data_IF_155880393987
#
_entry.id   IF_155880393987
#
_cell.length_a   1.000
_cell.length_b   1.000
_cell.length_c   1.000
_cell.angle_alpha   90.00
_cell.angle_beta   90.00
_cell.angle_gamma   90.00
#
_symmetry.space_group_name_H-M   'P 1'
#
loop_
_entity.id
_entity.type
_entity.pdbx_description
1 polymer ?
#
# COMPACT_ATOMS: atom_id res chain seq x y z
N UNK A 1 12.08 3.19 -30.33
CA UNK A 1 13.61 3.89 -31.06
C UNK A 1 14.40 3.27 -29.74
N UNK A 2 15.61 3.18 -30.23
CA UNK A 2 16.69 2.55 -28.75
C UNK A 2 16.90 3.69 -28.05
N UNK A 3 16.86 5.34 -28.39
CA UNK A 3 16.32 6.26 -27.47
C UNK A 3 15.56 6.35 -26.66
N UNK A 4 13.79 6.20 -27.20
CA UNK A 4 13.10 5.48 -25.91
C UNK A 4 12.89 4.64 -24.81
N UNK A 5 14.09 3.31 -25.44
CA UNK A 5 14.62 2.37 -23.97
C UNK A 5 15.43 3.33 -23.14
N UNK A 6 16.50 3.72 -23.95
CA UNK A 6 17.05 4.99 -22.63
C UNK A 6 16.86 5.67 -21.68
N UNK A 7 15.40 6.32 -22.21
CA UNK A 7 14.85 7.26 -21.84
C UNK A 7 13.62 6.51 -20.70
N UNK A 8 13.01 5.20 -20.81
CA UNK A 8 12.64 4.46 -20.12
C UNK A 8 12.90 4.24 -19.24
N UNK A 9 14.33 3.66 -19.46
CA UNK A 9 15.44 3.66 -18.53
C UNK A 9 15.89 4.41 -17.36
N UNK A 10 16.56 5.28 -17.88
CA UNK A 10 16.33 6.52 -17.14
C UNK A 10 15.49 7.13 -15.83
N UNK A 11 14.50 7.25 -16.53
CA UNK A 11 12.79 7.71 -15.77
C UNK A 11 12.86 6.67 -14.74
N UNK A 12 13.04 5.19 -14.95
CA UNK A 12 12.85 4.56 -14.06
C UNK A 12 14.23 4.35 -13.13
N UNK A 13 15.40 4.34 -13.30
CA UNK A 13 16.39 4.89 -12.41
C UNK A 13 16.06 5.67 -11.62
N UNK A 14 15.79 6.91 -12.06
CA UNK A 14 15.45 8.07 -11.28
C UNK A 14 14.32 8.16 -10.51
N UNK A 15 12.99 7.42 -10.63
CA UNK A 15 12.39 7.44 -9.88
C UNK A 15 12.68 6.57 -8.43
N UNK A 16 13.69 5.05 -9.10
CA UNK A 16 13.93 4.23 -7.76
C UNK A 16 15.11 4.89 -6.90
N UNK A 17 15.97 5.84 -7.46
CA UNK A 17 17.17 6.08 -6.97
C UNK A 17 16.41 7.39 -6.20
N UNK A 18 15.76 8.39 -6.54
CA UNK A 18 15.56 9.86 -5.60
C UNK A 18 14.06 9.72 -5.22
N UNK A 19 13.02 9.07 -5.64
CA UNK A 19 11.35 9.09 -5.77
C UNK A 19 11.11 8.12 -4.32
N UNK A 20 11.08 6.81 -4.77
CA UNK A 20 10.93 5.68 -4.48
C UNK A 20 10.69 5.82 -2.47
N UNK A 21 12.55 5.74 -2.18
CA UNK A 21 12.35 5.83 -0.67
C UNK A 21 11.73 7.14 -0.21
N UNK A 22 11.67 8.02 -0.58
CA UNK A 22 10.93 9.15 -0.08
C UNK A 22 9.53 9.01 -0.46
N UNK A 23 8.49 8.01 -0.56
CA UNK A 23 7.48 7.58 -0.90
C UNK A 23 7.28 6.49 0.26
N UNK A 24 6.26 7.05 0.70
CA UNK A 24 5.20 5.95 2.00
C UNK A 24 4.57 4.85 1.02
N UNK A 25 4.72 3.69 2.27
CA UNK A 25 4.65 2.54 1.86
C UNK A 25 3.24 2.06 0.87
N UNK A 26 2.08 2.81 1.25
CA UNK A 26 0.90 2.80 0.46
C UNK A 26 1.00 3.23 -1.13
N UNK A 27 1.85 4.50 -1.31
CA UNK A 27 1.95 5.28 -2.38
C UNK A 27 2.62 4.68 -3.25
N UNK A 28 3.36 3.49 -2.57
CA UNK A 28 4.77 2.82 -3.37
C UNK A 28 3.58 1.51 -4.12
N UNK A 29 2.81 0.87 -3.56
CA UNK A 29 1.51 -0.20 -3.29
C UNK A 29 0.91 0.37 -4.38
N UNK A 30 0.35 1.68 -4.50
CA UNK A 30 -0.48 2.28 -5.90
C UNK A 30 0.30 2.52 -7.47
N UNK A 31 1.87 2.92 -7.18
CA UNK A 31 2.27 2.56 -8.90
C UNK A 31 2.87 1.53 -9.08
N UNK A 32 2.83 0.47 -8.24
CA UNK A 32 3.12 -1.17 -8.58
C UNK A 32 2.04 -1.64 -9.18
N UNK A 33 0.66 -1.27 -8.44
CA UNK A 33 -0.57 -1.74 -8.98
C UNK A 33 -1.53 -1.34 -10.59
N UNK A 34 -0.69 0.07 -10.36
CA UNK A 34 -0.97 0.26 -11.71
C UNK A 34 0.08 0.01 -13.18
N UNK A 35 1.48 -0.29 -12.80
CA UNK A 35 2.17 -1.01 -13.10
C UNK A 35 1.84 -2.62 -13.73
N UNK A 36 1.02 -3.06 -12.69
CA UNK A 36 0.93 -4.34 -12.94
C UNK A 36 -0.48 -4.40 -13.61
N UNK A 37 -1.59 -3.29 -13.62
CA UNK A 37 -2.40 -3.12 -14.66
C UNK A 37 -2.08 -3.04 -16.13
N UNK A 38 -1.17 -2.06 -16.31
CA UNK A 38 -0.61 -1.90 -17.79
C UNK A 38 0.25 -3.12 -18.01
N UNK A 39 1.10 -3.97 -17.68
CA UNK A 39 1.66 -5.32 -17.95
C UNK A 39 0.41 -6.31 -18.21
N UNK A 40 -0.53 -6.35 -17.32
CA UNK A 40 -1.26 -7.31 -17.76
C UNK A 40 -1.27 -8.56 -16.59
N UNK A 41 -0.17 -8.78 -15.77
CA UNK A 41 0.20 -8.97 -15.10
C UNK A 41 -0.88 -9.04 -13.36
N UNK A 42 -1.96 -7.81 -13.32
CA UNK A 42 -2.59 -7.87 -12.25
C UNK A 42 -3.77 -7.52 -13.17
N UNK A 43 -5.04 -8.15 -12.70
CA UNK A 43 -6.37 -7.62 -13.29
C UNK A 43 -7.07 -6.99 -11.75
N UNK A 44 -7.88 -6.57 -12.16
CA UNK A 44 -9.08 -6.18 -11.28
C UNK A 44 -9.79 -7.08 -11.05
N UNK A 45 -10.47 -7.24 -9.44
CA UNK A 45 -11.30 -7.54 -9.11
C UNK A 45 -12.80 -6.98 -8.67
N UNK A 46 -13.95 -7.39 -9.65
CA UNK A 46 -15.11 -6.77 -9.06
C UNK A 46 -15.66 -7.15 -7.94
N UNK A 47 -15.64 -8.47 -7.44
CA UNK A 47 -16.33 -9.67 -6.65
C UNK A 47 -16.33 -8.63 -5.35
N UNK A 48 -17.61 -8.61 -4.36
CA UNK A 48 -17.32 -8.16 -3.27
C UNK A 48 -16.24 -9.01 -2.39
N UNK A 49 -15.85 -8.50 -1.29
CA UNK A 49 -14.76 -8.93 -0.46
C UNK A 49 -15.46 -8.59 1.34
N UNK A 50 -15.75 -9.40 1.80
CA UNK A 50 -15.90 -9.27 3.32
C UNK A 50 -14.82 -9.46 4.66
N UNK A 51 -14.30 -8.77 4.96
CA UNK A 51 -13.30 -8.52 6.32
C UNK A 51 -13.53 -9.20 7.71
N UNK A 52 -13.75 -10.41 7.63
CA UNK A 52 -13.87 -11.00 9.00
C UNK A 52 -13.45 -11.20 10.50
N UNK A 53 -11.96 -10.52 10.07
CA UNK A 53 -11.11 -10.61 11.24
C UNK A 53 -9.51 -9.87 10.84
N UNK A 54 -8.79 -9.02 11.98
CA UNK A 54 -7.42 -8.95 11.49
C UNK A 54 -6.88 -9.16 12.45
N UNK A 55 -5.32 -10.15 12.26
CA UNK A 55 -4.89 -10.52 13.14
C UNK A 55 -3.34 -9.83 13.30
N UNK A 56 -3.25 -9.43 14.57
CA UNK A 56 -1.40 -8.43 14.94
C UNK A 56 -0.91 -10.00 15.02
N UNK A 57 0.29 -10.25 14.34
CA UNK A 57 1.29 -11.13 14.87
C UNK A 57 2.30 -10.32 15.49
N UNK A 58 2.49 -10.42 16.53
CA UNK A 58 3.35 -9.42 18.20
C UNK A 58 2.93 -8.89 18.25
N UNK A 59 3.16 -8.14 19.74
CA UNK A 59 2.65 -6.75 20.69
C UNK A 59 3.34 -5.63 19.98
N UNK A 60 3.07 -4.67 19.61
CA UNK A 60 4.50 -3.63 19.45
C UNK A 60 3.87 -2.67 20.89
N UNK A 61 5.29 -2.71 21.34
CA UNK A 61 5.53 -1.69 22.62
C UNK A 61 5.14 -0.69 21.98
N UNK A 62 3.88 0.05 22.77
CA UNK A 62 3.66 1.43 22.07
C UNK A 62 3.95 2.67 23.41
N UNK A 63 4.29 1.51 24.86
CA UNK A 63 4.05 2.24 25.77
C UNK A 63 5.00 1.84 26.33
N UNK A 64 5.41 3.06 27.61
CA UNK A 64 6.10 2.57 28.92
C UNK A 64 6.19 1.08 29.54
N UNK A 65 4.56 0.43 29.50
CA UNK A 65 4.37 -0.58 30.26
C UNK A 65 4.62 -2.07 29.40
N UNK A 66 4.64 -1.95 27.98
CA UNK A 66 5.02 -3.01 26.73
C UNK A 66 2.94 -3.07 26.53
N UNK A 67 2.51 -2.57 26.68
CA UNK A 67 0.85 -2.83 26.09
C UNK A 67 0.50 -2.30 24.96
N UNK A 68 -0.52 -2.70 24.24
CA UNK A 68 -0.95 -2.25 23.39
C UNK A 68 -2.46 -2.19 23.53
N UNK A 69 -3.27 -1.07 22.88
CA UNK A 69 -4.19 -0.77 22.95
C UNK A 69 -4.73 -0.76 21.49
N UNK A 70 -5.17 -1.33 20.74
CA UNK A 70 -4.89 -1.47 19.09
C UNK A 70 -6.57 -1.11 19.37
N UNK A 71 -6.24 0.19 18.18
CA UNK A 71 -8.08 0.54 17.81
C UNK A 71 -8.10 0.48 16.13
N UNK A 72 -9.04 -0.10 15.38
CA UNK A 72 -9.15 -0.13 14.39
C UNK A 72 -10.12 0.68 13.68
N UNK A 73 -9.65 1.67 12.55
CA UNK A 73 -11.04 2.50 11.67
C UNK A 73 -10.85 2.15 10.11
N UNK A 74 -11.71 1.06 9.76
CA UNK A 74 -11.47 1.56 8.28
C UNK A 74 -12.37 2.50 7.60
N UNK A 75 -11.52 2.79 6.42
CA UNK A 75 -12.31 3.55 5.42
C UNK A 75 -12.10 3.10 4.20
N UNK A 76 -13.60 3.57 3.61
CA UNK A 76 -13.92 2.97 1.87
C UNK A 76 -14.17 4.61 1.56
N UNK A 77 -13.14 5.26 0.13
CA UNK A 77 -13.63 6.35 -0.60
C UNK A 77 -13.43 7.57 0.64
N UNK A 78 -12.77 7.45 1.51
CA UNK A 78 -12.85 8.88 2.69
C UNK A 78 -13.69 8.55 3.66
N UNK A 79 -14.66 7.32 3.44
CA UNK A 79 -16.04 7.07 4.39
C UNK A 79 -15.65 6.39 5.31
N UNK A 80 -16.14 6.80 6.77
CA UNK A 80 -15.73 5.43 7.56
C UNK A 80 -16.79 4.21 7.32
N UNK A 81 -16.20 3.32 7.03
CA UNK A 81 -17.34 2.02 7.64
C UNK A 81 -17.50 0.98 8.29
N UNK A 82 -16.26 0.86 9.10
CA UNK A 82 -16.44 0.40 10.75
C UNK A 82 -15.52 0.62 11.35
N UNK A 83 -15.48 0.75 12.78
CA UNK A 83 -14.37 1.51 14.12
C UNK A 83 -15.09 0.69 14.80
N UNK A 84 -13.59 -0.61 15.56
CA UNK A 84 -13.61 -1.24 16.48
C UNK A 84 -14.18 -0.28 17.83
N UNK A 85 -14.44 -0.88 18.59
CA UNK A 85 -14.64 -0.59 20.52
C UNK A 85 -13.40 -0.40 20.82
N UNK A 86 -13.71 0.76 21.87
CA UNK A 86 -12.33 0.88 22.86
C UNK A 86 -12.23 0.88 24.09
#
# INVERSE_FOLDING_TARGET
>A
SADQALDRFAMKKFFDDKVSDLMQPSQRRYVQFLSGLLSGSVKMNAAPLFLHYVILHGIPSFDSGGACRPFLKLYQAMQPVYTSGI
#
